data_IF_917026127855
#
_entry.id   IF_917026127855
#
_cell.length_a   1.000
_cell.length_b   1.000
_cell.length_c   1.000
_cell.angle_alpha   90.00
_cell.angle_beta   90.00
_cell.angle_gamma   90.00
#
_symmetry.space_group_name_H-M   'P 1'
#
loop_
_entity.id
_entity.type
_entity.pdbx_description
1 polymer ?
#
# COMPACT_ATOMS: atom_id res chain seq x y z
N UNK A 1 -33.84 11.78 6.52
CA UNK A 1 -32.84 11.29 5.40
C UNK A 1 -31.42 10.68 6.91
N UNK A 2 -31.52 9.41 6.11
CA UNK A 2 -30.16 8.56 6.22
C UNK A 2 -30.01 8.42 4.66
N UNK A 3 -28.85 9.07 4.57
CA UNK A 3 -28.36 8.33 2.87
C UNK A 3 -26.60 8.70 3.06
N UNK A 4 -25.66 9.21 3.84
CA UNK A 4 -24.34 9.05 3.77
C UNK A 4 -23.78 7.97 4.26
N UNK A 5 -24.26 7.33 4.86
CA UNK A 5 -23.45 5.99 4.83
C UNK A 5 -22.90 4.78 3.72
N UNK A 6 -23.67 5.31 2.58
CA UNK A 6 -23.73 4.36 1.32
C UNK A 6 -22.19 5.32 0.68
N UNK A 7 -22.18 6.41 0.20
CA UNK A 7 -21.02 7.19 -0.27
C UNK A 7 -19.47 6.90 0.20
N UNK A 8 -19.79 6.85 1.85
CA UNK A 8 -17.72 6.19 2.47
C UNK A 8 -17.83 4.85 2.00
N UNK A 9 -18.52 4.15 2.09
CA UNK A 9 -18.69 2.64 1.69
C UNK A 9 -17.90 2.22 0.49
N UNK A 10 -18.63 2.85 -0.85
CA UNK A 10 -17.88 3.03 -1.98
C UNK A 10 -16.72 3.75 -1.97
N UNK A 11 -16.42 4.97 -1.82
CA UNK A 11 -15.01 5.76 -1.70
C UNK A 11 -14.19 5.03 -0.45
N UNK A 12 -14.18 3.79 0.19
CA UNK A 12 -13.47 2.95 0.59
C UNK A 12 -12.68 1.89 -0.18
N UNK A 13 -14.31 0.90 -0.51
CA UNK A 13 -13.80 0.35 -1.52
C UNK A 13 -12.81 0.54 -2.93
N UNK A 14 -13.33 1.90 -3.52
CA UNK A 14 -12.24 2.41 -4.39
C UNK A 14 -10.92 2.88 -3.85
N UNK A 15 -10.48 3.32 -3.20
CA UNK A 15 -9.60 3.25 -2.39
C UNK A 15 -8.60 2.09 -2.16
N UNK A 16 -9.14 1.18 -1.46
CA UNK A 16 -8.95 -0.14 -1.40
C UNK A 16 -7.85 -0.51 -2.82
N UNK A 17 -9.08 -0.70 -3.47
CA UNK A 17 -8.78 -1.27 -5.17
C UNK A 17 -7.69 -0.52 -5.82
N UNK A 18 -7.62 0.92 -5.71
CA UNK A 18 -6.44 1.84 -5.93
C UNK A 18 -5.09 1.29 -5.45
N UNK A 19 -4.99 1.39 -4.16
CA UNK A 19 -4.18 0.87 -3.10
C UNK A 19 -3.44 -0.20 -3.50
N UNK A 20 -4.48 -1.18 -3.80
CA UNK A 20 -4.12 -2.66 -4.46
C UNK A 20 -3.42 -2.62 -6.06
N UNK A 21 -3.63 -1.54 -6.82
CA UNK A 21 -3.45 -1.14 -8.57
C UNK A 21 -1.79 -0.33 -7.84
N UNK A 22 -1.78 0.15 -6.98
CA UNK A 22 -0.41 1.24 -6.68
C UNK A 22 0.73 -0.01 -6.29
N UNK A 23 0.22 -0.85 -5.14
CA UNK A 23 0.86 -1.64 -4.84
C UNK A 23 1.93 -2.92 -5.82
N UNK A 24 0.58 -3.48 -6.94
CA UNK A 24 0.96 -4.22 -7.97
C UNK A 24 1.97 -3.41 -8.88
N UNK A 25 1.96 -2.15 -9.51
CA UNK A 25 2.85 -1.40 -10.05
C UNK A 25 4.01 -0.92 -8.89
N UNK A 26 4.23 -1.32 -7.88
CA UNK A 26 5.37 -0.86 -7.10
C UNK A 26 6.05 -2.39 -7.08
N UNK A 27 5.32 -3.63 -7.06
CA UNK A 27 6.61 -4.47 -6.72
C UNK A 27 6.87 -5.02 -8.59
N UNK A 28 6.15 -4.11 -9.52
CA UNK A 28 6.91 -4.40 -11.10
C UNK A 28 8.16 -3.29 -11.15
N UNK A 29 7.92 -1.94 -10.64
CA UNK A 29 9.25 -0.98 -10.04
C UNK A 29 10.26 -1.69 -9.61
N UNK A 30 9.79 -2.14 -8.85
CA UNK A 30 10.69 -3.30 -7.39
C UNK A 30 11.60 -4.04 -8.59
N UNK A 31 10.88 -5.35 -9.17
CA UNK A 31 11.54 -6.28 -10.19
C UNK A 31 12.46 -5.69 -11.39
N UNK A 32 11.87 -4.20 -12.04
CA UNK A 32 12.90 -3.58 -12.76
C UNK A 32 13.87 -3.01 -12.26
N UNK A 33 14.46 -2.70 -11.10
CA UNK A 33 15.52 -1.85 -9.95
C UNK A 33 15.96 -3.20 -10.20
N UNK A 34 15.59 -4.37 -9.67
CA UNK A 34 16.32 -5.52 -9.05
C UNK A 34 17.03 -6.15 -11.09
N UNK A 35 16.43 -5.97 -12.26
CA UNK A 35 17.28 -6.19 -13.11
C UNK A 35 18.12 -5.54 -13.34
N UNK A 36 18.35 -4.02 -13.15
CA UNK A 36 18.76 -2.92 -13.37
C UNK A 36 20.18 -3.17 -12.50
N UNK A 37 20.30 -3.46 -11.52
CA UNK A 37 21.25 -3.92 -10.50
C UNK A 37 22.14 -5.07 -10.23
N UNK A 38 21.14 -6.13 -11.45
CA UNK A 38 22.14 -7.22 -11.55
C UNK A 38 23.03 -7.14 -13.02
N UNK A 39 22.22 -6.01 -14.20
CA UNK A 39 22.65 -5.98 -15.18
C UNK A 39 24.50 -4.86 -14.71
N UNK A 40 24.01 -3.82 -13.80
CA UNK A 40 25.34 -3.29 -13.22
C UNK A 40 26.25 -4.36 -12.74
N UNK A 41 26.12 -4.87 -11.83
CA UNK A 41 27.33 -6.23 -11.31
C UNK A 41 27.44 -6.53 -12.76
N UNK A 42 27.22 -7.34 -13.93
CA UNK A 42 28.43 -7.90 -14.91
C UNK A 42 29.15 -6.63 -15.70
N UNK A 43 29.10 -5.69 -15.27
CA UNK A 43 29.94 -4.66 -16.47
C UNK A 43 30.53 -3.32 -15.92
N UNK A 44 31.63 -3.19 -16.14
CA UNK A 44 32.31 -1.76 -16.03
C UNK A 44 32.52 -0.60 -17.04
N UNK A 45 31.14 -0.65 -17.47
CA UNK A 45 31.44 0.33 -19.04
C UNK A 45 30.88 2.06 -18.25
N UNK A 46 30.52 2.93 -19.33
CA UNK A 46 30.18 4.21 -19.64
C UNK A 46 28.48 4.09 -19.33
N UNK A 47 28.27 2.54 -19.84
CA UNK A 47 27.09 2.44 -20.00
C UNK A 47 26.52 1.84 -18.28
N UNK A 48 27.18 1.35 -17.38
CA UNK A 48 26.95 1.31 -16.41
C UNK A 48 27.20 2.02 -15.50
N UNK A 49 27.61 3.52 -15.77
CA UNK A 49 27.24 5.03 -14.98
C UNK A 49 25.92 5.37 -15.27
N UNK A 50 25.32 5.12 -16.51
CA UNK A 50 24.18 6.28 -17.09
C UNK A 50 23.04 4.74 -15.55
N UNK A 51 23.19 3.50 -16.04
CA UNK A 51 22.02 2.57 -15.79
C UNK A 51 22.68 2.80 -14.08
N UNK A 52 23.63 3.01 -13.57
CA UNK A 52 23.52 3.44 -12.07
C UNK A 52 22.59 4.69 -11.48
N UNK A 53 22.54 5.78 -12.66
CA UNK A 53 21.94 6.81 -12.61
C UNK A 53 20.29 6.22 -12.28
N UNK A 54 19.94 5.78 -13.36
CA UNK A 54 18.35 5.28 -13.91
C UNK A 54 17.81 4.31 -12.51
N UNK A 55 19.33 3.58 -11.89
CA UNK A 55 18.73 2.58 -10.57
C UNK A 55 18.30 3.92 -9.47
N UNK A 56 19.19 4.93 -9.59
CA UNK A 56 18.82 5.85 -8.12
C UNK A 56 17.31 6.08 -8.50
N UNK A 57 17.15 6.78 -9.75
CA UNK A 57 15.98 7.40 -10.29
C UNK A 57 14.33 6.81 -9.56
N UNK A 58 14.91 5.40 -10.42
CA UNK A 58 13.97 4.31 -9.78
C UNK A 58 13.79 3.84 -8.15
N UNK A 59 14.80 4.26 -7.76
CA UNK A 59 14.91 4.01 -6.27
C UNK A 59 14.02 4.88 -5.22
N UNK A 60 14.23 5.97 -5.66
CA UNK A 60 13.68 7.30 -5.61
C UNK A 60 12.10 6.86 -5.86
N UNK A 61 11.73 6.79 -6.87
CA UNK A 61 10.68 6.89 -7.60
C UNK A 61 9.61 5.67 -6.37
N UNK A 62 10.01 4.58 -6.13
CA UNK A 62 9.55 3.53 -5.48
C UNK A 62 9.62 4.07 -3.52
N UNK A 63 10.45 4.60 -3.32
CA UNK A 63 10.63 4.91 -2.03
C UNK A 63 9.23 6.37 -1.44
N UNK A 64 8.78 7.03 -2.91
CA UNK A 64 7.63 7.93 -2.80
C UNK A 64 6.52 7.26 -3.22
N UNK A 65 6.88 6.56 -3.97
CA UNK A 65 5.20 5.49 -4.34
C UNK A 65 4.95 4.68 -2.92
N UNK A 66 6.05 3.91 -2.09
CA UNK A 66 5.33 3.92 -0.89
C UNK A 66 5.33 4.47 0.11
N UNK A 67 5.56 5.83 0.33
CA UNK A 67 5.40 6.75 1.48
C UNK A 67 3.87 7.27 1.07
N UNK A 68 3.50 6.94 -0.79
CA UNK A 68 2.14 7.97 -0.65
C UNK A 68 0.81 6.71 -0.31
N UNK A 69 1.34 5.39 -0.71
CA UNK A 69 0.45 4.04 -0.08
C UNK A 69 0.34 4.35 0.68
N UNK A 70 1.41 3.87 2.08
CA UNK A 70 1.68 4.01 3.14
C UNK A 70 0.33 4.95 4.09
N UNK A 71 0.53 6.68 3.39
CA UNK A 71 -0.90 7.58 3.44
C UNK A 71 -2.07 7.15 2.89
N UNK A 72 -2.37 6.87 2.30
CA UNK A 72 -3.53 6.37 1.95
C UNK A 72 -3.74 5.32 2.53
N UNK A 73 -3.37 3.76 2.67
CA UNK A 73 -3.75 3.54 3.91
C UNK A 73 -4.16 3.85 5.11
N UNK A 74 -3.07 4.64 6.10
CA UNK A 74 -3.61 5.09 6.63
C UNK A 74 -4.97 5.79 7.06
N UNK A 75 -5.46 6.73 5.99
CA UNK A 75 -5.90 7.55 5.66
C UNK A 75 -7.50 6.74 5.31
N UNK A 76 -8.10 6.03 4.63
CA UNK A 76 -9.05 4.81 4.23
C UNK A 76 -8.67 3.64 4.88
N UNK A 77 -7.93 2.84 5.39
CA UNK A 77 -8.46 1.65 5.84
C UNK A 77 -7.76 1.66 7.43
N UNK A 78 -7.27 2.33 8.33
CA UNK A 78 -7.17 2.66 9.28
C UNK A 78 -8.13 3.36 9.94
N UNK A 79 -8.74 4.32 9.63
CA UNK A 79 -9.85 4.90 10.47
C UNK A 79 -11.27 4.33 10.16
N UNK A 80 -11.54 3.19 9.26
CA UNK A 80 -12.74 2.20 9.16
C UNK A 80 -12.50 1.33 10.31
N UNK A 81 -11.61 0.86 11.17
CA UNK A 81 -11.29 -0.15 11.90
C UNK A 81 -11.89 0.75 13.56
N UNK A 82 -11.58 1.77 13.45
CA UNK A 82 -11.62 2.30 14.86
C UNK A 82 -13.33 2.47 14.70
N UNK A 83 -14.49 2.69 13.40
CA UNK A 83 -15.50 3.11 14.29
C UNK A 83 -16.52 1.79 13.96
N UNK A 84 -16.06 0.20 13.92
CA UNK A 84 -16.06 -0.92 14.63
C UNK A 84 -16.31 -1.25 15.65
N UNK A 85 -17.86 -0.54 16.84
CA UNK A 85 -17.54 -0.61 17.94
C UNK A 85 -17.27 -2.28 18.91
N UNK A 86 -16.28 -2.37 19.74
CA UNK A 86 -16.24 -3.65 20.33
C UNK A 86 -17.34 -4.36 20.34
N UNK A 87 -17.59 -5.29 19.92
CA UNK A 87 -18.86 -6.25 20.22
C UNK A 87 -18.91 -6.61 21.75
N UNK A 88 -19.84 -6.44 22.25
CA UNK A 88 -20.32 -6.47 23.79
C UNK A 88 -20.20 -7.77 23.71
N UNK A 89 -19.24 -8.60 24.45
CA UNK A 89 -18.58 -9.98 24.73
C UNK A 89 -19.87 -9.96 25.55
N UNK A 90 -20.46 -10.60 24.92
CA UNK A 90 -22.50 -11.37 25.60
C UNK A 90 -21.73 -12.04 27.60
N UNK A 91 -21.99 -11.78 28.52
CA UNK A 91 -21.29 -12.25 29.67
C UNK A 91 -22.91 -13.88 29.29
N UNK A 92 -21.80 -14.72 29.15
CA UNK A 92 -22.83 -15.79 29.15
C UNK A 92 -23.13 -15.61 30.87
N UNK A 93 -24.84 -15.57 30.94
CA UNK A 93 -25.51 -15.44 32.58
C UNK A 93 -25.23 -17.11 32.99
N UNK A 94 -24.46 -17.02 34.00
CA UNK A 94 -24.21 -18.58 35.07
C UNK A 94 -26.17 -18.49 34.92
N UNK A 95 -26.45 -19.61 34.82
CA UNK A 95 -27.73 -19.85 35.75
C UNK A 95 -27.80 -20.76 36.69
N UNK A 96 -28.44 -19.76 38.07
CA UNK A 96 -28.48 -21.12 38.80
C UNK A 96 -29.40 -22.12 39.18
N UNK A 97 -28.84 -22.46 40.40
CA UNK A 97 -29.46 -24.65 39.85
C UNK A 97 -30.62 -24.64 39.97
#
# INVERSE_FOLDING_TARGET
>A
MREDHSMEGWQVAQAVEFVRALRIELRKMTGQLASLERLQAAGRSARACAMRTEAAELRQDIHEAQLLVDRLERLYLCRRTADVPPRPRTRLRAAPP
#
